data_IF_484255274848
#
_entry.id   IF_484255274848
#
_cell.length_a   1.000
_cell.length_b   1.000
_cell.length_c   1.000
_cell.angle_alpha   90.00
_cell.angle_beta   90.00
_cell.angle_gamma   90.00
#
_symmetry.space_group_name_H-M   'P 1'
#
loop_
_entity.id
_entity.type
_entity.pdbx_description
1 polymer ?
#
# COMPACT_ATOMS: atom_id res chain seq x y z
N UNK A 1 9.18 6.93 -27.69
CA UNK A 1 8.30 6.82 -26.63
C UNK A 1 8.69 6.09 -25.99
N UNK A 2 8.57 6.81 -24.32
CA UNK A 2 9.06 6.32 -22.88
C UNK A 2 8.49 5.02 -22.65
N UNK A 3 8.84 3.66 -22.69
CA UNK A 3 8.11 2.63 -22.40
C UNK A 3 8.08 2.31 -20.79
N UNK A 4 6.93 3.18 -19.92
CA UNK A 4 7.20 2.95 -18.55
C UNK A 4 6.78 1.39 -18.02
N UNK A 5 7.75 0.78 -18.03
CA UNK A 5 7.68 -0.77 -17.52
C UNK A 5 6.73 -0.85 -15.83
N UNK A 6 7.05 0.01 -14.85
CA UNK A 6 6.69 0.19 -13.82
C UNK A 6 5.11 0.03 -13.95
N UNK A 7 4.21 0.61 -15.31
CA UNK A 7 2.98 0.08 -14.93
C UNK A 7 2.76 -0.76 -14.90
N UNK A 8 3.34 -2.33 -16.00
CA UNK A 8 3.43 -3.51 -15.83
C UNK A 8 3.96 -4.01 -14.52
N UNK A 9 4.73 -3.93 -13.83
CA UNK A 9 4.63 -4.08 -12.09
C UNK A 9 3.38 -3.97 -11.57
N UNK A 10 3.06 -2.30 -11.32
CA UNK A 10 1.49 -1.90 -10.95
C UNK A 10 0.46 -2.58 -11.20
N UNK A 11 0.33 -3.06 -13.19
CA UNK A 11 -0.72 -4.04 -12.92
C UNK A 11 -0.84 -5.31 -12.97
N UNK A 12 0.23 -6.23 -12.36
CA UNK A 12 0.85 -7.11 -12.33
C UNK A 12 0.18 -7.06 -10.80
N UNK A 13 0.60 -6.17 -9.98
CA UNK A 13 0.23 -6.17 -8.48
C UNK A 13 -0.97 -5.95 -8.19
N UNK A 14 -1.44 -5.52 -8.97
CA UNK A 14 -2.92 -5.30 -8.83
C UNK A 14 -3.89 -6.11 -9.13
N UNK A 15 -3.59 -6.97 -10.38
CA UNK A 15 -4.30 -8.24 -10.69
C UNK A 15 -4.09 -9.18 -9.73
N UNK A 16 -2.98 -9.18 -8.87
CA UNK A 16 -2.82 -10.09 -7.53
C UNK A 16 -3.90 -10.19 -6.54
N UNK A 17 -3.82 -8.45 -6.29
CA UNK A 17 -3.97 -7.93 -4.94
C UNK A 17 -5.70 -8.61 -5.34
N UNK A 18 -6.12 -8.09 -6.48
CA UNK A 18 -7.66 -8.40 -6.76
C UNK A 18 -7.81 -10.05 -6.58
N UNK A 19 -7.15 -10.92 -7.34
CA UNK A 19 -6.99 -12.40 -7.29
C UNK A 19 -7.12 -12.68 -5.59
N UNK A 20 -6.13 -12.66 -4.71
CA UNK A 20 -6.03 -13.09 -3.54
C UNK A 20 -7.54 -12.25 -2.39
N UNK A 21 -7.83 -11.31 -3.03
CA UNK A 21 -9.06 -10.64 -2.45
C UNK A 21 -10.49 -11.90 -3.15
N UNK A 22 -10.50 -11.62 -4.52
CA UNK A 22 -11.82 -12.38 -4.92
C UNK A 22 -11.29 -13.63 -4.97
N UNK A 23 -10.35 -14.26 -5.14
CA UNK A 23 -10.21 -15.76 -4.81
C UNK A 23 -10.43 -16.72 -3.10
N UNK A 24 -11.04 -15.45 -2.09
CA UNK A 24 -11.41 -16.04 -0.82
C UNK A 24 -13.24 -16.28 -1.08
N UNK A 25 -13.90 -15.52 -2.73
CA UNK A 25 -15.32 -16.05 -2.48
C UNK A 25 -15.73 -17.68 -3.13
N UNK A 26 -16.02 -17.98 -2.27
CA UNK A 26 -16.79 -19.28 -2.56
C UNK A 26 -17.27 -19.52 -4.09
N UNK A 27 -17.64 -18.00 -4.47
CA UNK A 27 -17.87 -18.10 -6.02
C UNK A 27 -16.82 -18.08 -6.93
N UNK A 28 -15.71 -17.71 -6.44
CA UNK A 28 -14.41 -17.66 -7.70
C UNK A 28 -13.53 -19.63 -7.55
N UNK A 29 -13.63 -19.51 -6.12
CA UNK A 29 -13.49 -21.04 -6.24
C UNK A 29 -13.87 -22.06 -6.31
N UNK A 30 -15.42 -22.01 -6.72
CA UNK A 30 -16.15 -22.82 -7.68
C UNK A 30 -15.75 -22.28 -9.05
N UNK A 31 -15.69 -21.38 -9.56
CA UNK A 31 -15.41 -21.24 -10.70
C UNK A 31 -14.22 -21.65 -11.26
N UNK A 32 -13.14 -21.29 -10.38
CA UNK A 32 -11.47 -21.85 -10.18
C UNK A 32 -11.39 -23.58 -10.39
N UNK A 33 -12.48 -24.53 -9.34
CA UNK A 33 -12.66 -25.63 -9.69
C UNK A 33 -13.21 -26.13 -11.04
N UNK A 34 -14.02 -25.61 -12.09
CA UNK A 34 -13.96 -25.61 -12.83
C UNK A 34 -12.64 -26.07 -14.06
N UNK A 35 -12.88 -27.26 -14.53
CA UNK A 35 -11.63 -27.88 -15.20
C UNK A 35 -11.09 -26.88 -16.43
N UNK A 36 -12.35 -26.20 -16.97
CA UNK A 36 -11.87 -25.08 -18.58
C UNK A 36 -11.68 -23.73 -18.06
N UNK A 37 -12.71 -23.51 -17.32
CA UNK A 37 -12.11 -21.88 -16.40
C UNK A 37 -11.25 -21.26 -15.79
N UNK A 38 -10.83 -22.62 -14.92
CA UNK A 38 -10.53 -22.82 -13.88
C UNK A 38 -8.32 -23.08 -14.25
N UNK A 39 -8.68 -23.46 -15.20
CA UNK A 39 -6.99 -23.72 -15.93
C UNK A 39 -6.67 -22.54 -16.46
N UNK A 40 -7.40 -21.87 -17.38
CA UNK A 40 -7.08 -20.86 -18.18
C UNK A 40 -6.68 -19.78 -17.04
N UNK A 41 -7.54 -19.43 -15.76
CA UNK A 41 -7.46 -18.57 -14.63
C UNK A 41 -5.99 -18.51 -14.04
N UNK A 42 -5.57 -20.21 -14.03
CA UNK A 42 -4.97 -20.21 -13.06
C UNK A 42 -3.07 -20.49 -13.87
N UNK A 43 -3.67 -20.51 -15.35
CA UNK A 43 -2.33 -20.53 -16.36
C UNK A 43 -2.34 -18.87 -16.31
N UNK A 44 -3.46 -17.66 -16.69
CA UNK A 44 -3.02 -16.65 -16.72
C UNK A 44 -2.40 -16.17 -15.39
N UNK A 45 -3.25 -16.51 -14.03
CA UNK A 45 -2.06 -16.30 -12.88
C UNK A 45 -0.92 -16.32 -12.57
N UNK A 46 -0.61 -17.67 -12.94
CA UNK A 46 0.66 -18.27 -13.31
C UNK A 46 1.82 -17.88 -14.48
N UNK A 47 1.29 -17.13 -15.51
CA UNK A 47 1.70 -16.42 -16.03
C UNK A 47 1.93 -14.65 -15.61
N UNK A 48 1.50 -14.10 -14.94
CA UNK A 48 1.40 -13.07 -14.79
C UNK A 48 2.44 -13.20 -13.09
N UNK A 49 2.60 -14.08 -12.17
CA UNK A 49 3.69 -14.28 -11.33
C UNK A 49 5.05 -13.57 -11.94
N UNK A 50 5.43 -14.60 -13.18
CA UNK A 50 6.20 -14.07 -13.93
C UNK A 50 7.04 -12.68 -14.14
N UNK A 51 5.80 -12.00 -14.90
CA UNK A 51 5.39 -10.65 -15.60
C UNK A 51 6.42 -10.08 -14.80
N UNK A 52 5.81 -10.05 -13.31
CA UNK A 52 6.14 -9.07 -12.36
C UNK A 52 7.88 -8.99 -12.09
N UNK A 53 8.53 -9.95 -11.51
CA UNK A 53 10.29 -9.68 -11.84
C UNK A 53 10.44 -9.43 -13.14
N UNK A 54 9.92 -9.61 -14.28
CA UNK A 54 10.62 -9.44 -15.15
C UNK A 54 10.05 -8.11 -15.84
N UNK A 55 9.13 -7.22 -15.37
CA UNK A 55 8.86 -6.02 -15.20
C UNK A 55 9.08 -5.10 -14.51
N UNK A 56 9.74 -5.67 -13.07
CA UNK A 56 10.70 -4.73 -12.35
C UNK A 56 12.15 -4.73 -13.11
N UNK A 57 12.55 -6.10 -13.35
CA UNK A 57 14.08 -6.25 -13.82
C UNK A 57 14.44 -4.89 -15.38
N UNK A 58 13.03 -5.04 -16.16
CA UNK A 58 13.00 -4.27 -17.55
C UNK A 58 12.87 -2.50 -16.88
N UNK A 59 12.41 -2.74 -15.95
CA UNK A 59 11.96 -0.83 -15.23
C UNK A 59 13.44 -0.55 -14.73
N UNK A 60 14.07 -1.45 -13.62
CA UNK A 60 15.18 -0.86 -13.54
C UNK A 60 16.33 -1.18 -14.40
N UNK A 61 16.59 -1.76 -15.24
CA UNK A 61 17.57 -1.62 -16.38
C UNK A 61 17.45 -0.36 -17.45
N UNK A 62 16.12 0.18 -17.27
CA UNK A 62 16.37 1.70 -17.65
C UNK A 62 16.27 2.64 -16.99
N UNK A 63 16.38 2.10 -15.39
CA UNK A 63 16.47 3.57 -14.78
C UNK A 63 17.55 3.51 -14.07
N UNK A 64 18.19 2.91 -14.07
CA UNK A 64 19.27 2.62 -13.12
C UNK A 64 20.90 3.73 -13.36
N UNK A 65 20.73 4.63 -14.41
CA UNK A 65 21.36 5.03 -15.33
C UNK A 65 21.52 6.80 -14.87
N UNK A 66 19.81 6.74 -14.72
CA UNK A 66 19.04 8.24 -14.51
C UNK A 66 18.94 8.23 -13.10
N UNK A 67 18.94 7.47 -12.09
CA UNK A 67 18.60 7.81 -10.56
C UNK A 67 19.28 7.26 -10.08
N UNK A 68 20.03 7.83 -8.66
CA UNK A 68 20.58 7.25 -8.07
C UNK A 68 20.78 6.05 -7.22
N UNK A 69 19.85 5.18 -7.82
CA UNK A 69 19.28 4.64 -7.43
C UNK A 69 19.43 2.48 -7.55
N UNK A 70 19.76 1.96 -6.85
CA UNK A 70 20.15 0.49 -7.29
C UNK A 70 19.00 0.33 -5.55
N UNK A 71 18.60 -0.21 -6.81
CA UNK A 71 17.47 -1.44 -5.84
C UNK A 71 17.93 -3.04 -5.69
N UNK A 72 18.71 -3.32 -5.00
CA UNK A 72 19.28 -4.44 -4.46
C UNK A 72 17.84 -5.50 -5.14
N UNK A 73 18.14 -6.04 -6.52
CA UNK A 73 17.23 -6.23 -7.89
C UNK A 73 17.21 -7.75 -7.00
N UNK A 74 17.97 -8.58 -6.81
CA UNK A 74 18.25 -9.69 -6.09
C UNK A 74 17.02 -9.97 -4.84
N UNK A 75 16.65 -9.39 -3.84
CA UNK A 75 16.20 -9.12 -3.23
C UNK A 75 14.54 -8.93 -3.47
N UNK A 76 14.25 -8.09 -4.34
CA UNK A 76 12.73 -7.32 -5.51
C UNK A 76 12.34 -9.39 -6.26
N UNK A 77 13.84 -9.86 -6.78
CA UNK A 77 13.44 -10.81 -7.78
C UNK A 77 12.54 -11.79 -6.71
N UNK A 78 13.68 -12.14 -5.65
CA UNK A 78 13.29 -13.29 -5.09
C UNK A 78 11.85 -13.43 -3.74
N UNK A 79 11.56 -11.78 -3.27
CA UNK A 79 10.42 -11.45 -2.73
C UNK A 79 9.18 -11.56 -4.01
N UNK A 80 9.50 -11.10 -4.93
CA UNK A 80 8.48 -11.77 -6.31
C UNK A 80 8.06 -12.99 -6.19
N UNK A 81 9.18 -14.03 -6.00
CA UNK A 81 8.96 -15.31 -6.46
C UNK A 81 7.95 -15.90 -5.61
N UNK A 82 8.02 -15.45 -4.49
CA UNK A 82 7.49 -15.75 -3.64
C UNK A 82 5.68 -15.50 -3.39
N UNK A 83 4.97 -15.93 -4.20
CA UNK A 83 3.44 -15.75 -4.64
C UNK A 83 2.70 -15.25 -3.36
N UNK A 84 2.41 -14.72 -2.32
CA UNK A 84 1.88 -14.08 -1.47
C UNK A 84 2.82 -12.94 -1.60
N UNK A 85 4.13 -12.53 -1.74
CA UNK A 85 4.40 -11.51 -1.45
C UNK A 85 4.22 -10.71 -2.23
N UNK A 86 4.03 -11.13 -4.01
CA UNK A 86 4.05 -10.43 -5.53
C UNK A 86 3.40 -8.73 -5.12
N UNK A 87 2.13 -8.86 -4.70
CA UNK A 87 1.48 -7.55 -4.55
C UNK A 87 2.00 -6.29 -3.54
N UNK A 88 2.61 -7.20 -2.38
CA UNK A 88 3.39 -6.57 -1.28
C UNK A 88 4.31 -5.46 -1.95
N UNK A 89 5.70 -6.51 -3.01
CA UNK A 89 6.57 -6.45 -3.26
C UNK A 89 6.24 -5.03 -4.45
N UNK A 90 5.24 -5.41 -5.42
CA UNK A 90 5.30 -4.57 -6.24
C UNK A 90 5.06 -3.50 -6.26
N UNK A 91 3.56 -3.69 -5.01
CA UNK A 91 3.60 -2.04 -4.33
C UNK A 91 5.09 -1.39 -3.90
N UNK A 92 5.51 -1.78 -3.13
CA UNK A 92 6.61 -1.39 -2.28
C UNK A 92 7.68 -1.03 -3.43
N UNK A 93 8.01 -1.75 -4.39
CA UNK A 93 8.39 -1.42 -5.83
C UNK A 93 7.98 -0.10 -6.40
N UNK A 94 6.92 0.28 -6.73
CA UNK A 94 6.67 1.17 -6.97
C UNK A 94 6.08 2.42 -6.03
N UNK A 95 6.14 2.33 -5.03
CA UNK A 95 6.28 3.37 -3.74
C UNK A 95 7.70 3.95 -3.55
N UNK A 96 8.77 3.02 -3.81
CA UNK A 96 10.37 2.87 -3.51
C UNK A 96 10.33 4.21 -5.11
N UNK A 97 10.34 3.37 -6.15
CA UNK A 97 10.37 3.80 -7.29
C UNK A 97 9.74 5.65 -7.62
N UNK A 98 8.60 5.82 -6.97
CA UNK A 98 7.39 7.26 -6.92
C UNK A 98 8.95 8.02 -5.87
N UNK A 99 9.05 7.72 -4.73
CA UNK A 99 10.01 8.23 -4.04
C UNK A 99 11.42 8.52 -4.44
N UNK A 100 11.75 7.65 -5.03
CA UNK A 100 13.31 8.04 -5.58
C UNK A 100 13.48 9.21 -6.59
N UNK A 101 12.32 9.33 -7.33
CA UNK A 101 11.57 9.92 -8.91
C UNK A 101 11.82 11.50 -7.77
N UNK A 102 10.99 11.66 -6.63
CA UNK A 102 10.46 12.84 -5.91
C UNK A 102 11.46 13.40 -5.44
N UNK A 103 12.66 12.50 -4.63
CA UNK A 103 13.77 12.91 -4.33
C UNK A 103 13.47 13.80 -3.00
N UNK A 104 12.42 13.09 -2.35
CA UNK A 104 11.95 13.39 -0.89
C UNK A 104 11.59 12.33 0.24
N UNK A 105 12.34 12.87 1.21
CA UNK A 105 12.51 11.76 2.66
C UNK A 105 10.78 11.46 2.98
N UNK A 106 10.37 10.49 3.27
CA UNK A 106 9.12 10.38 3.94
C UNK A 106 8.41 10.42 4.92
N UNK A 107 7.43 10.71 5.10
CA UNK A 107 7.12 11.15 6.58
C UNK A 107 7.39 10.23 8.18
N UNK A 108 7.63 11.05 8.61
CA UNK A 108 7.82 9.79 9.89
C UNK A 108 6.69 9.37 10.78
N UNK A 109 5.58 9.81 10.00
CA UNK A 109 4.12 9.22 10.54
C UNK A 109 3.73 7.82 10.10
N UNK A 110 4.72 7.40 9.15
CA UNK A 110 4.74 6.22 8.38
C UNK A 110 4.82 4.69 9.55
N UNK A 111 5.43 5.48 10.79
CA UNK A 111 5.63 4.54 12.02
C UNK A 111 4.20 4.00 12.29
N UNK A 112 3.08 4.92 12.59
CA UNK A 112 2.24 4.26 12.64
C UNK A 112 1.14 3.27 11.98
N UNK A 113 1.97 3.44 10.42
CA UNK A 113 1.28 2.25 9.70
C UNK A 113 2.47 0.89 9.90
N UNK A 114 3.62 1.31 10.17
CA UNK A 114 4.31 0.06 11.09
C UNK A 114 3.61 -0.43 12.60
N UNK A 115 3.34 0.23 13.14
CA UNK A 115 2.64 -0.29 14.56
C UNK A 115 1.39 -1.18 14.01
N UNK A 116 0.79 0.01 13.60
CA UNK A 116 -0.60 -0.78 13.20
C UNK A 116 -0.96 -1.86 12.45
N UNK A 117 0.31 -2.18 11.44
CA UNK A 117 0.24 -3.44 10.67
C UNK A 117 0.85 -4.73 11.65
N UNK A 118 1.69 -4.63 12.91
CA UNK A 118 2.15 -5.10 13.67
C UNK A 118 0.99 -5.85 14.67
N UNK A 119 0.45 -4.38 15.57
CA UNK A 119 -0.83 -5.04 16.03
C UNK A 119 -1.52 -6.32 15.25
N UNK A 120 -1.87 -5.97 14.24
CA UNK A 120 -2.84 -6.68 13.88
C UNK A 120 -2.62 -8.04 13.37
N UNK A 121 -1.20 -8.07 12.74
CA UNK A 121 -0.42 -9.58 12.62
C UNK A 121 -0.27 -9.96 14.49
N UNK A 122 0.43 -9.70 15.31
CA UNK A 122 0.24 -10.01 16.23
C UNK A 122 -1.17 -10.86 17.16
N UNK A 123 -2.19 -9.95 16.90
CA UNK A 123 -3.24 -10.15 16.97
C UNK A 123 -4.14 -11.32 15.96
N UNK A 124 -4.07 -11.55 14.78
CA UNK A 124 -4.06 -12.50 13.92
C UNK A 124 -3.35 -13.89 14.79
N UNK A 125 -1.83 -13.44 14.72
CA UNK A 125 -1.18 -15.04 15.72
C UNK A 125 -1.53 -15.16 16.92
N UNK A 126 -1.91 -14.48 17.83
CA UNK A 126 -2.84 -14.74 18.93
C UNK A 126 -3.90 -15.53 19.25
N UNK A 127 -5.02 -14.96 18.13
CA UNK A 127 -6.36 -15.24 17.61
C UNK A 127 -5.94 -17.16 17.23
N UNK A 128 -5.32 -16.89 16.28
CA UNK A 128 -4.86 -18.33 15.63
C UNK A 128 -4.24 -19.29 16.60
N UNK A 129 -3.73 -18.65 17.64
CA UNK A 129 -3.07 -19.80 18.64
C UNK A 129 -4.24 -20.03 19.82
N UNK A 130 -5.14 -18.64 20.23
CA UNK A 130 -6.29 -19.25 20.81
C UNK A 130 -7.54 -19.97 20.37
N UNK A 131 -7.30 -19.90 19.12
CA UNK A 131 -8.76 -20.70 18.16
C UNK A 131 -8.56 -22.16 17.84
N UNK A 132 -7.45 -22.64 18.42
CA UNK A 132 -7.51 -23.76 18.11
C UNK A 132 -7.48 -24.45 19.40
N UNK A 133 -8.06 -23.94 20.67
CA UNK A 133 -8.84 -24.06 21.69
C UNK A 133 -9.93 -23.69 21.54
N UNK A 134 -11.11 -22.62 20.77
CA UNK A 134 -12.32 -21.95 20.47
C UNK A 134 -12.20 -22.15 18.93
N UNK A 135 -13.62 -22.93 18.80
CA UNK A 135 -13.97 -23.13 17.41
C UNK A 135 -14.83 -21.27 17.17
N UNK A 136 -13.47 -20.78 16.19
CA UNK A 136 -14.13 -19.38 15.51
C UNK A 136 -15.21 -19.62 14.75
N UNK A 137 -15.93 -20.21 14.04
CA UNK A 137 -16.69 -20.63 12.86
C UNK A 137 -16.28 -19.57 11.64
N UNK A 138 -17.50 -18.90 11.00
CA UNK A 138 -17.31 -18.25 10.49
C UNK A 138 -16.28 -17.14 10.43
N UNK A 139 -16.92 -16.99 11.28
CA UNK A 139 -16.04 -15.15 11.68
C UNK A 139 -14.68 -15.13 11.17
N UNK A 140 -13.56 -16.01 11.82
CA UNK A 140 -12.33 -16.63 11.24
C UNK A 140 -12.24 -16.61 9.88
N UNK A 141 -12.81 -16.83 9.14
CA UNK A 141 -12.61 -17.27 7.54
C UNK A 141 -13.04 -15.43 6.59
N UNK A 142 -13.64 -14.83 7.24
CA UNK A 142 -14.56 -13.97 6.69
C UNK A 142 -13.55 -12.38 6.83
N UNK A 143 -13.24 -12.59 7.97
CA UNK A 143 -12.53 -10.94 8.29
C UNK A 143 -11.05 -11.23 8.04
N UNK A 144 -10.23 -12.63 7.96
CA UNK A 144 -9.11 -12.62 7.63
C UNK A 144 -8.58 -12.31 6.07
N UNK A 145 -9.40 -12.67 5.39
CA UNK A 145 -8.88 -12.32 3.59
C UNK A 145 -8.79 -10.66 3.77
N UNK A 146 -9.63 -9.34 3.43
CA UNK A 146 -9.30 -8.53 3.05
C UNK A 146 -8.08 -7.57 4.10
N UNK A 147 -8.20 -8.31 5.42
CA UNK A 147 -7.20 -7.11 6.30
C UNK A 147 -5.72 -7.71 6.33
N UNK A 148 -5.90 -9.24 6.22
CA UNK A 148 -4.43 -9.83 6.24
C UNK A 148 -4.07 -9.41 4.68
N UNK A 149 -4.93 -9.09 3.34
CA UNK A 149 -4.68 -8.34 2.24
C UNK A 149 -4.22 -6.79 2.37
N UNK A 150 -4.57 -6.29 3.48
CA UNK A 150 -4.35 -4.69 3.73
C UNK A 150 -3.19 -5.09 4.93
N UNK A 151 -2.94 -5.71 5.60
CA UNK A 151 -1.94 -6.13 6.17
C UNK A 151 -0.43 -6.75 5.60
N UNK A 152 -0.84 -7.76 4.98
CA UNK A 152 0.25 -7.87 3.51
C UNK A 152 1.04 -6.93 3.08
N UNK A 153 0.23 -6.02 2.39
CA UNK A 153 1.11 -5.25 1.06
C UNK A 153 1.01 -3.71 2.33
N UNK A 154 0.12 -3.43 3.37
CA UNK A 154 0.08 -2.11 3.95
C UNK A 154 1.74 -1.93 4.88
N UNK A 155 2.09 -3.06 5.33
CA UNK A 155 3.01 -3.34 6.55
C UNK A 155 4.39 -3.17 5.99
N UNK A 156 4.67 -4.09 4.91
CA UNK A 156 6.13 -4.02 4.01
C UNK A 156 5.59 -2.24 3.29
N UNK A 157 4.93 -1.67 3.06
CA UNK A 157 5.17 -0.36 2.58
C UNK A 157 4.94 0.54 3.22
N UNK A 158 4.54 0.35 4.73
CA UNK A 158 4.95 1.01 5.79
C UNK A 158 6.23 1.03 6.45
N UNK A 159 6.72 -0.27 6.57
CA UNK A 159 8.32 -0.37 6.77
C UNK A 159 8.79 0.53 5.61
N UNK A 160 8.68 0.21 4.60
CA UNK A 160 9.53 0.81 3.47
C UNK A 160 10.06 2.55 3.86
N UNK A 161 8.21 2.90 3.80
CA UNK A 161 8.57 4.01 3.79
C UNK A 161 9.42 5.25 5.18
N UNK A 162 9.25 4.12 6.22
CA UNK A 162 9.57 4.89 7.73
C UNK A 162 11.09 4.31 7.46
N UNK A 163 11.75 2.86 6.63
CA UNK A 163 12.63 2.69 7.04
C UNK A 163 13.44 3.85 6.19
N UNK A 164 13.07 4.53 5.13
CA UNK A 164 13.75 5.72 3.93
C UNK A 164 13.62 6.75 5.12
N UNK A 165 12.38 7.10 5.88
CA UNK A 165 12.49 8.06 6.81
C UNK A 165 13.63 8.22 7.99
N UNK A 166 13.79 7.13 8.40
CA UNK A 166 15.28 7.15 9.34
C UNK A 166 16.43 7.20 9.31
N UNK A 167 16.57 6.47 7.71
CA UNK A 167 17.85 6.65 6.76
C UNK A 167 17.74 8.26 6.39
N UNK A 168 17.02 9.03 6.10
CA UNK A 168 17.09 10.64 6.03
C UNK A 168 17.56 11.63 7.38
N UNK A 169 17.24 11.13 8.42
CA UNK A 169 17.14 11.71 9.41
C UNK A 169 17.91 11.17 10.33
N UNK A 170 19.00 9.72 10.85
CA UNK A 170 19.47 9.27 11.91
C UNK A 170 20.10 8.71 11.06
N UNK A 171 21.82 8.58 11.64
CA UNK A 171 23.27 7.63 11.26
C UNK A 171 22.32 6.37 10.62
N UNK A 172 21.50 5.64 11.60
CA UNK A 172 21.40 4.00 10.93
C UNK A 172 20.71 4.07 9.52
N UNK A 173 21.37 3.12 8.73
CA UNK A 173 21.04 2.83 7.34
C UNK A 173 20.30 1.53 7.58
N UNK A 174 19.14 1.18 8.28
CA UNK A 174 17.95 -0.35 8.22
C UNK A 174 18.44 -0.91 6.75
N UNK A 175 18.80 -1.99 6.99
CA UNK A 175 19.06 -3.02 5.62
C UNK A 175 17.81 -3.27 5.22
N UNK A 176 16.86 -2.91 3.82
CA UNK A 176 16.00 -2.67 3.37
C UNK A 176 15.57 -4.64 3.23
N UNK A 177 16.94 -4.85 2.73
CA UNK A 177 16.90 -6.45 2.63
C UNK A 177 16.30 -7.28 3.47
N UNK A 178 17.09 -6.77 4.96
CA UNK A 178 16.69 -7.66 5.86
C UNK A 178 15.39 -7.53 6.49
N UNK A 179 15.13 -6.19 6.81
CA UNK A 179 13.53 -6.12 7.03
C UNK A 179 12.61 -6.40 6.16
N UNK A 180 12.83 -5.92 4.89
CA UNK A 180 11.71 -6.37 3.87
C UNK A 180 11.29 -8.14 4.12
N UNK A 181 12.45 -8.85 3.71
CA UNK A 181 12.58 -10.08 3.98
C UNK A 181 11.78 -11.34 5.56
N UNK A 182 11.96 -10.37 6.05
CA UNK A 182 11.73 -10.35 7.54
C UNK A 182 9.91 -10.45 7.86
N UNK A 183 9.70 -9.23 7.04
CA UNK A 183 8.32 -8.78 7.53
C UNK A 183 7.30 -9.72 5.55
N UNK A 184 7.79 -10.63 5.06
CA UNK A 184 7.50 -11.51 4.74
C UNK A 184 6.99 -12.70 5.17
N UNK A 185 7.35 -13.03 6.22
CA UNK A 185 6.38 -13.96 7.04
C UNK A 185 5.80 -13.50 8.29
N UNK A 186 4.97 -13.59 8.38
CA UNK A 186 3.75 -13.65 9.35
C UNK A 186 3.93 -13.46 10.87
N UNK A 187 4.40 -14.74 11.28
CA UNK A 187 4.95 -14.62 12.65
C UNK A 187 6.55 -14.30 12.57
N UNK A 188 7.00 -14.09 11.68
CA UNK A 188 8.60 -13.34 11.80
C UNK A 188 8.39 -11.86 11.79
N UNK A 189 7.15 -11.70 10.78
CA UNK A 189 6.78 -10.28 10.94
C UNK A 189 6.88 -9.26 12.14
N UNK A 190 5.96 -10.00 13.09
CA UNK A 190 5.67 -9.85 14.04
C UNK A 190 6.82 -9.49 15.47
N UNK A 191 7.88 -10.07 15.32
CA UNK A 191 9.43 -10.54 16.04
C UNK A 191 10.05 -9.38 15.39
N UNK A 192 10.22 -9.29 14.28
CA UNK A 192 11.42 -8.06 13.13
C UNK A 192 10.78 -6.99 13.15
N UNK A 193 9.21 -6.71 12.75
CA UNK A 193 8.92 -5.53 13.35
C UNK A 193 8.92 -4.52 14.74
N UNK A 194 9.07 -5.72 15.59
CA UNK A 194 8.92 -5.07 17.15
C UNK A 194 10.84 -4.83 17.38
N UNK A 195 11.52 -5.19 16.57
CA UNK A 195 12.78 -5.56 16.76
C UNK A 195 13.62 -3.77 16.03
N UNK A 196 12.37 -3.53 15.34
CA UNK A 196 12.98 -2.45 13.91
C UNK A 196 12.47 -1.13 14.82
N UNK A 197 11.18 -1.60 15.76
CA UNK A 197 10.59 -0.39 16.32
C UNK A 197 11.43 -0.01 17.59
N UNK A 198 11.94 -0.57 17.91
CA UNK A 198 12.82 -0.81 19.76
C UNK A 198 14.08 -0.10 19.14
N UNK A 199 14.98 -0.41 17.60
CA UNK A 199 16.25 0.37 17.42
C UNK A 199 16.22 1.79 16.56
N UNK A 200 14.72 1.43 16.16
CA UNK A 200 14.14 3.27 15.07
C UNK A 200 13.79 3.81 16.42
N UNK A 201 13.25 4.04 17.37
CA UNK A 201 13.73 4.85 18.72
C UNK A 201 14.58 4.68 19.28
N UNK A 202 15.90 4.01 19.67
CA UNK A 202 16.84 3.98 20.21
C UNK A 202 18.02 5.77 19.35
N UNK A 203 17.67 5.22 17.99
CA UNK A 203 18.29 5.82 17.20
C UNK A 203 17.69 7.51 16.89
N UNK A 204 16.23 7.38 17.19
CA UNK A 204 15.96 8.70 17.22
C UNK A 204 16.27 9.31 18.81
N UNK A 205 16.14 8.64 19.96
CA UNK A 205 16.81 9.42 21.34
C UNK A 205 18.45 9.87 20.92
N UNK A 206 19.14 9.06 20.09
CA UNK A 206 20.96 9.97 20.00
C UNK A 206 20.30 10.28 19.34
N UNK A 207 19.72 11.32 18.24
CA UNK A 207 19.95 12.08 17.17
C UNK A 207 19.69 13.18 17.73
N UNK A 208 18.29 13.31 18.77
CA UNK A 208 18.27 14.13 19.51
C UNK A 208 19.66 15.45 20.03
N UNK A 209 20.62 14.97 20.08
CA UNK A 209 21.49 15.51 20.50
C UNK A 209 22.18 16.64 19.38
N UNK A 210 22.07 17.78 19.62
CA UNK A 210 22.01 18.97 18.96
C UNK A 210 23.44 19.16 18.41
N UNK A 211 24.25 18.35 18.37
CA UNK A 211 25.84 18.42 17.64
C UNK A 211 25.38 17.46 16.82
N UNK A 212 24.75 16.54 16.45
CA UNK A 212 24.92 14.89 15.97
C UNK A 212 24.38 14.88 14.84
N UNK A 213 24.05 16.24 13.86
CA UNK A 213 22.86 15.84 13.02
C UNK A 213 23.09 17.41 11.70
N UNK A 214 24.31 17.72 11.36
CA UNK A 214 24.47 18.04 10.04
C UNK A 214 23.59 17.00 8.74
N UNK A 215 22.45 17.37 8.56
CA UNK A 215 21.83 16.80 7.49
C UNK A 215 22.48 16.99 6.46
N UNK A 216 22.49 16.08 5.66
CA UNK A 216 23.15 15.83 4.20
C UNK A 216 22.51 16.76 3.30
N UNK A 217 22.81 17.86 3.18
CA UNK A 217 22.82 18.72 2.12
C UNK A 217 20.98 19.36 1.16
N UNK A 218 20.76 19.16 2.16
CA UNK A 218 19.00 19.61 1.26
C UNK A 218 18.26 20.45 2.56
N UNK A 219 18.47 21.91 2.97
CA UNK A 219 17.82 21.99 3.44
C UNK A 219 16.48 22.58 3.03
N UNK A 220 15.54 21.78 3.17
CA UNK A 220 14.11 21.22 2.55
C UNK A 220 13.69 22.02 3.53
N UNK A 221 13.12 23.53 3.42
CA UNK A 221 11.94 24.53 4.09
C UNK A 221 10.63 23.14 4.02
N UNK A 222 10.07 23.06 5.32
CA UNK A 222 8.97 22.36 5.91
C UNK A 222 7.68 23.40 4.86
N UNK A 223 7.18 22.67 3.80
CA UNK A 223 6.32 22.98 3.25
C UNK A 223 4.67 23.02 3.94
N UNK A 224 4.21 24.26 4.04
CA UNK A 224 3.21 24.07 4.71
C UNK A 224 2.26 22.88 3.90
N UNK A 225 1.22 21.87 4.73
CA UNK A 225 0.28 21.29 3.62
C UNK A 225 -0.69 22.14 3.19
N UNK A 226 -0.83 21.82 2.12
CA UNK A 226 -2.02 22.78 1.20
C UNK A 226 -3.20 22.44 1.63
N UNK A 227 -3.85 23.55 2.78
CA UNK A 227 -4.94 23.68 3.28
C UNK A 227 -6.26 23.04 1.83
N UNK A 228 -7.29 22.16 2.16
CA UNK A 228 -8.06 21.96 1.41
C UNK A 228 -9.40 21.56 2.37
N UNK A 229 -10.28 22.08 2.56
CA UNK A 229 -12.03 21.35 3.71
C UNK A 229 -11.77 20.22 2.57
N UNK A 230 -11.64 19.81 1.19
CA UNK A 230 -12.39 18.88 0.61
C UNK A 230 -11.62 17.37 1.02
N UNK A 231 -10.18 18.03 1.07
CA UNK A 231 -9.15 16.84 1.32
C UNK A 231 -9.70 15.93 2.76
N UNK A 232 -9.45 16.74 3.87
CA UNK A 232 -10.31 16.47 4.97
C UNK A 232 -11.64 15.17 4.73
N UNK A 233 -12.40 16.12 4.03
CA UNK A 233 -13.79 15.32 4.27
C UNK A 233 -14.03 14.09 3.14
N UNK A 234 -12.98 14.36 2.19
CA UNK A 234 -12.79 12.91 1.39
C UNK A 234 -12.30 12.22 2.07
N UNK A 235 -11.14 11.96 3.09
CA UNK A 235 -10.28 11.45 3.65
C UNK A 235 -11.29 10.75 5.01
N UNK A 236 -12.24 11.84 5.61
CA UNK A 236 -12.83 10.98 6.70
C UNK A 236 -14.06 10.10 6.10
N UNK A 237 -14.88 10.92 4.52
CA UNK A 237 -15.90 9.88 3.65
C UNK A 237 -15.60 8.52 3.42
N UNK A 238 -13.92 8.30 2.98
CA UNK A 238 -13.38 6.98 2.67
C UNK A 238 -13.22 6.42 3.42
N UNK A 239 -12.99 6.50 4.63
CA UNK A 239 -12.52 6.48 6.39
C UNK A 239 -13.88 5.53 6.61
N UNK A 240 -15.26 6.40 6.52
CA UNK A 240 -16.35 5.85 6.96
C UNK A 240 -17.01 4.57 5.95
N UNK A 241 -16.63 4.95 5.01
CA UNK A 241 -17.02 3.74 3.72
C UNK A 241 -16.03 2.67 4.29
N UNK A 242 -15.20 2.68 4.64
CA UNK A 242 -14.18 1.49 4.58
C UNK A 242 -14.60 0.91 5.76
N UNK A 243 -14.55 2.08 6.83
CA UNK A 243 -15.30 1.04 8.14
C UNK A 243 -16.77 0.21 7.97
N UNK A 244 -17.63 0.56 7.54
CA UNK A 244 -18.82 0.60 7.13
C UNK A 244 -18.78 -0.77 6.25
N UNK A 245 -17.65 -0.79 5.05
CA UNK A 245 -17.51 -2.03 4.57
C UNK A 245 -16.86 -3.43 4.88
N UNK A 246 -15.85 -2.73 6.35
CA UNK A 246 -15.24 -3.86 6.74
C UNK A 246 -16.37 -4.82 8.04
N UNK A 247 -17.47 -3.39 8.89
CA UNK A 247 -18.60 -3.58 9.83
C UNK A 247 -19.02 -4.61 8.73
N UNK A 248 -20.04 -4.31 7.12
CA UNK A 248 -21.21 -4.99 6.93
C UNK A 248 -20.49 -6.15 6.30
N UNK A 249 -19.33 -6.04 5.86
CA UNK A 249 -18.29 -7.66 5.02
C UNK A 249 -18.25 -8.21 5.88
N UNK A 250 -17.95 -7.75 7.33
CA UNK A 250 -17.47 -8.99 8.52
C UNK A 250 -18.18 -9.66 9.19
N UNK A 251 -19.61 -9.24 9.19
CA UNK A 251 -20.39 -10.07 9.79
C UNK A 251 -21.08 -11.20 9.30
N UNK A 252 -20.82 -12.02 9.46
CA UNK A 252 -21.47 -13.30 9.01
C UNK A 252 -22.86 -13.48 8.43
N UNK A 253 -23.91 -12.74 9.64
CA UNK A 253 -25.47 -13.47 9.34
C UNK A 253 -25.46 -12.20 8.38
N UNK A 254 -24.86 -11.28 8.09
CA UNK A 254 -24.67 -10.34 7.21
C UNK A 254 -24.58 -10.92 5.72
N UNK A 255 -23.15 -11.83 5.29
CA UNK A 255 -22.94 -12.53 4.52
C UNK A 255 -23.67 -13.15 4.00
N UNK A 256 -24.32 -13.72 4.52
CA UNK A 256 -25.18 -15.05 4.25
C UNK A 256 -26.00 -14.58 3.66
N UNK A 257 -26.64 -13.67 3.63
CA UNK A 257 -27.97 -13.00 3.34
C UNK A 257 -27.45 -11.55 2.07
N UNK A 258 -26.15 -11.79 1.60
CA UNK A 258 -25.92 -11.04 0.21
C UNK A 258 -25.93 -10.16 0.40
N UNK A 259 -25.42 -9.37 2.04
CA UNK A 259 -24.69 -8.37 2.31
C UNK A 259 -23.95 -7.42 1.99
N UNK A 260 -22.79 -8.60 1.65
CA UNK A 260 -21.02 -7.88 0.83
C UNK A 260 -21.54 -7.23 -0.34
N UNK A 261 -22.46 -7.98 -1.03
CA UNK A 261 -22.82 -7.33 -2.58
C UNK A 261 -22.95 -6.19 -2.29
N UNK A 262 -23.52 -5.65 -1.20
CA UNK A 262 -25.03 -4.56 -1.00
C UNK A 262 -23.92 -3.77 -0.08
N UNK A 263 -22.52 -3.86 0.37
CA UNK A 263 -21.46 -3.11 0.48
C UNK A 263 -20.25 -2.74 -0.46
N UNK A 264 -20.33 -3.36 -1.68
CA UNK A 264 -19.44 -3.31 -2.60
C UNK A 264 -21.02 -2.35 -3.50
N UNK A 265 -22.10 -2.57 -3.60
CA UNK A 265 -23.42 -1.14 -4.36
C UNK A 265 -23.06 -0.37 -3.77
N UNK A 266 -23.39 -0.28 -2.39
CA UNK A 266 -22.74 1.22 -1.15
C UNK A 266 -21.86 1.48 -2.48
N UNK A 267 -20.72 1.46 -2.64
CA UNK A 267 -19.73 2.34 -3.71
C UNK A 267 -20.65 3.20 -4.37
N UNK A 268 -21.01 2.40 -5.45
CA UNK A 268 -22.06 3.27 -6.38
C UNK A 268 -22.42 4.72 -5.61
N UNK A 269 -23.26 5.06 -4.99
CA UNK A 269 -23.93 5.72 -4.23
C UNK A 269 -22.52 6.85 -3.55
N UNK A 270 -21.69 6.02 -2.80
CA UNK A 270 -20.95 6.69 -2.15
C UNK A 270 -19.72 7.48 -3.11
N UNK A 271 -19.53 6.62 -4.09
CA UNK A 271 -18.06 7.22 -5.18
C UNK A 271 -18.63 8.68 -5.94
N UNK A 272 -20.19 8.31 -6.40
CA UNK A 272 -20.48 9.08 -7.06
C UNK A 272 -20.91 10.58 -6.02
N UNK A 273 -20.83 10.64 -4.81
CA UNK A 273 -20.81 11.73 -3.75
C UNK A 273 -19.90 11.90 -3.49
N UNK A 274 -18.40 11.29 -3.87
CA UNK A 274 -16.90 11.70 -3.44
C UNK A 274 -16.55 12.36 -4.94
N UNK A 275 -17.03 12.53 -6.11
CA UNK A 275 -16.99 13.10 -7.69
C UNK A 275 -16.64 14.43 -7.08
N UNK A 276 -17.82 15.11 -6.70
CA UNK A 276 -17.99 16.73 -6.30
C UNK A 276 -16.78 16.70 -5.23
N UNK A 277 -17.18 16.70 -4.47
CA UNK A 277 -15.22 16.56 -3.69
C UNK A 277 -14.13 16.39 -4.00
N UNK A 278 -13.88 15.54 -4.92
CA UNK A 278 -12.49 15.36 -5.82
C UNK A 278 -11.97 16.71 -6.44
N UNK A 279 -13.41 16.61 -7.19
CA UNK A 279 -13.12 18.08 -8.31
C UNK A 279 -13.50 19.35 -7.58
N UNK A 280 -13.84 19.38 -6.68
CA UNK A 280 -13.64 20.95 -5.80
C UNK A 280 -12.21 20.60 -4.84
N UNK A 281 -11.65 19.61 -4.48
CA UNK A 281 -10.41 20.03 -3.53
C UNK A 281 -9.59 20.00 -5.12
N UNK A 282 -9.47 19.58 -6.59
CA UNK A 282 -8.81 19.65 -7.77
C UNK A 282 -9.07 20.93 -7.66
N UNK A 283 -9.55 21.48 -7.95
CA UNK A 283 -10.41 23.42 -7.85
C UNK A 283 -9.52 24.02 -7.22
N UNK A 284 -9.35 24.03 -5.90
CA UNK A 284 -8.79 24.33 -4.45
C UNK A 284 -7.67 24.29 -5.19
N UNK A 285 -6.90 23.14 -5.17
CA UNK A 285 -5.58 23.12 -5.65
C UNK A 285 -5.03 23.56 -6.98
N UNK A 286 -5.79 23.56 -7.87
CA UNK A 286 -5.52 25.00 -8.76
C UNK A 286 -4.92 26.17 -9.16
N UNK A 287 -6.21 26.64 -7.74
CA UNK A 287 -5.74 27.78 -7.36
C UNK A 287 -4.50 28.31 -6.20
N UNK A 288 -4.11 27.18 -5.95
CA UNK A 288 -2.98 27.42 -5.31
C UNK A 288 -1.70 27.31 -6.48
N UNK A 289 -1.62 26.93 -7.57
CA UNK A 289 -0.90 26.75 -8.89
C UNK A 289 -0.43 24.86 -9.08
N UNK A 290 -0.96 23.98 -8.82
CA UNK A 290 -0.75 22.55 -8.69
C UNK A 290 -1.63 21.96 -9.44
N UNK A 291 -0.77 22.04 -10.60
CA UNK A 291 -1.33 20.94 -12.07
C UNK A 291 -1.08 19.61 -11.78
N UNK A 292 -2.57 19.38 -11.93
CA UNK A 292 -2.63 17.74 -11.94
C UNK A 292 -2.04 16.92 -12.77
N UNK A 293 -1.47 17.11 -13.96
CA UNK A 293 -0.76 17.15 -15.55
C UNK A 293 -2.22 16.25 -16.36
N UNK A 294 -1.74 15.41 -17.07
CA UNK A 294 -2.72 14.85 -18.01
C UNK A 294 -3.96 13.79 -17.53
N UNK A 295 -3.46 12.96 -16.13
CA UNK A 295 -3.99 12.18 -15.24
C UNK A 295 -5.41 12.75 -14.61
N UNK A 296 -5.74 13.71 -14.57
CA UNK A 296 -6.91 14.45 -13.47
C UNK A 296 -8.05 13.73 -13.72
N UNK A 297 -8.45 13.52 -15.67
CA UNK A 297 -9.71 12.46 -15.78
C UNK A 297 -9.63 11.12 -15.27
N UNK A 298 -8.61 10.58 -14.71
CA UNK A 298 -8.45 9.21 -14.02
C UNK A 298 -9.03 9.13 -12.61
N UNK A 299 -8.71 10.94 -12.12
CA UNK A 299 -9.80 10.75 -10.69
C UNK A 299 -10.89 10.92 -10.81
N UNK A 300 -11.14 11.64 -11.74
CA UNK A 300 -13.00 11.34 -11.94
C UNK A 300 -13.73 9.72 -12.06
N UNK A 301 -12.24 9.06 -12.48
CA UNK A 301 -13.46 7.32 -12.50
C UNK A 301 -13.35 7.05 -11.25
N UNK A 302 -12.92 8.05 -9.77
CA UNK A 302 -12.80 7.33 -8.59
C UNK A 302 -14.33 6.92 -7.95
N UNK A 303 -15.72 7.10 -8.84
CA UNK A 303 -16.76 6.96 -8.93
C UNK A 303 -16.84 5.94 -8.92
N UNK A 304 -16.69 5.15 -10.02
CA UNK A 304 -16.41 4.07 -10.84
C UNK A 304 -15.81 2.98 -10.28
N UNK A 305 -14.58 3.19 -9.69
CA UNK A 305 -13.36 2.40 -8.95
C UNK A 305 -12.81 2.94 -7.38
N UNK A 306 -13.07 1.85 -6.63
CA UNK A 306 -12.05 2.07 -4.99
C UNK A 306 -10.91 2.58 -4.95
N UNK A 307 -10.26 1.86 -5.80
CA UNK A 307 -8.73 1.29 -5.82
C UNK A 307 -8.59 2.72 -6.09
N UNK A 308 -9.06 4.06 -7.24
CA UNK A 308 -8.82 4.82 -7.51
C UNK A 308 -8.66 5.76 -6.81
N UNK A 309 -9.79 6.08 -6.29
CA UNK A 309 -10.25 7.00 -5.26
C UNK A 309 -9.58 6.30 -3.66
N UNK A 310 -8.72 5.95 -3.76
CA UNK A 310 -7.79 5.06 -2.82
C UNK A 310 -6.52 5.98 -3.27
N UNK A 311 -5.90 5.87 -4.57
CA UNK A 311 -4.77 6.50 -5.51
C UNK A 311 -4.94 7.86 -5.09
N UNK A 312 -6.35 8.45 -5.82
CA UNK A 312 -5.90 10.05 -5.17
C UNK A 312 -5.42 10.18 -3.84
N UNK A 313 -6.48 9.68 -2.88
CA UNK A 313 -6.01 10.41 -1.21
C UNK A 313 -4.64 10.33 -0.88
N UNK A 314 -4.10 9.26 -1.75
CA UNK A 314 -2.75 8.87 -1.25
C UNK A 314 -1.72 9.70 -1.93
N UNK A 315 -2.11 10.05 -3.24
CA UNK A 315 -0.93 11.20 -3.78
C UNK A 315 -1.63 12.50 -3.31
N UNK A 316 -3.06 12.56 -3.05
CA UNK A 316 -2.58 14.00 -2.48
C UNK A 316 -1.98 14.24 -1.07
N UNK A 317 -2.09 13.10 -0.29
CA UNK A 317 -1.33 13.81 1.12
C UNK A 317 -0.09 13.66 0.81
N UNK A 318 0.62 13.31 -0.02
CA UNK A 318 1.88 13.25 -0.40
C UNK A 318 2.24 14.69 -1.33
N UNK A 319 1.02 15.23 -1.62
CA UNK A 319 1.21 16.42 -3.25
C UNK A 319 1.73 17.88 -1.89
N UNK A 320 1.39 18.32 -0.57
CA UNK A 320 2.01 19.08 0.25
C UNK A 320 3.18 19.01 0.16
N UNK A 321 4.37 18.71 -0.29
CA UNK A 321 5.71 18.38 -0.10
C UNK A 321 6.59 18.94 -1.83
N UNK A 322 5.60 19.11 -2.74
CA UNK A 322 5.83 19.02 -4.00
C UNK A 322 5.89 20.46 -4.87
N UNK A 323 5.72 21.85 -3.90
CA UNK A 323 5.35 23.51 -4.04
C UNK A 323 6.80 23.96 -4.53
N UNK A 324 8.01 23.81 -4.17
CA UNK A 324 9.01 24.04 -4.66
C UNK A 324 10.04 23.47 -5.72
N UNK A 325 9.51 23.20 -6.87
CA UNK A 325 10.37 22.57 -7.54
C UNK A 325 10.33 23.29 -9.16
N UNK A 326 9.98 24.84 -8.79
CA UNK A 326 10.44 25.96 -9.71
C UNK A 326 10.93 27.06 -8.66
#
# INVERSE_FOLDING_TARGET
MNARWWYGVAATSLVWALYLLLGRSTDLVALLSTSEVGLGLRGLLFVLWFLLPIFVALDWRRIRDDVPWNPAIGPWLLVSVIWLANAAAGAAYCLRRESALRNTVPSGQWVYGVVGGLAFWASLVLVNLVSGVISTGAVGTVLSGPLVLVALVGCPASFYLDAEHVRGHTHWNPSLRFWLVGLAVPVVNVVVGAVYLVRRRTEFEETNDPDAVELLGVDAEPIPPVPSPWYRRIALASAVYFLLFVVLGGTPGLLAIGLGRVAAFLWLPFGIALLPMIYFDLAALADYGFEWGPTRYLYLTAVLLPPVAFAYLLRRSTMGRRALGL
#
